data_IF_718972427712
#
_entry.id   IF_718972427712
#
_cell.length_a   1.000
_cell.length_b   1.000
_cell.length_c   1.000
_cell.angle_alpha   90.00
_cell.angle_beta   90.00
_cell.angle_gamma   90.00
#
_symmetry.space_group_name_H-M   'P 1'
#
loop_
_entity.id
_entity.type
_entity.pdbx_description
1 polymer ?
#
# COMPACT_ATOMS: atom_id res chain seq x y z
N UNK A 1 12.07 -20.67 9.51
CA UNK A 1 11.49 -21.16 8.57
C UNK A 1 9.67 -21.98 8.80
N UNK A 2 9.27 -20.80 9.58
CA UNK A 2 8.17 -21.48 10.38
C UNK A 2 7.11 -19.71 10.20
N UNK A 3 7.31 -19.08 9.98
CA UNK A 3 6.44 -17.79 9.88
C UNK A 3 5.35 -18.03 8.21
N UNK A 4 5.81 -18.81 7.73
CA UNK A 4 5.18 -18.40 6.58
C UNK A 4 3.74 -19.31 6.61
N UNK A 5 3.40 -19.98 7.30
CA UNK A 5 2.18 -20.91 8.10
C UNK A 5 1.09 -19.62 8.46
N UNK A 6 1.31 -18.51 8.84
CA UNK A 6 0.24 -17.47 9.48
C UNK A 6 0.01 -16.59 8.15
N UNK A 7 0.05 -17.34 6.92
CA UNK A 7 -1.43 -16.06 6.39
C UNK A 7 -2.53 -16.91 5.98
N UNK A 8 -3.15 -15.67 7.05
CA UNK A 8 -4.17 -16.66 6.90
C UNK A 8 -5.39 -17.19 6.01
N UNK A 9 -5.81 -18.41 6.04
CA UNK A 9 -6.46 -19.16 4.71
C UNK A 9 -7.39 -17.91 4.53
N UNK A 10 -8.21 -16.63 5.03
CA UNK A 10 -9.01 -15.76 4.95
C UNK A 10 -8.88 -14.66 3.81
N UNK A 11 -7.59 -14.85 3.37
CA UNK A 11 -7.10 -14.06 2.65
C UNK A 11 -7.84 -14.36 0.82
N UNK A 12 -7.27 -15.99 1.08
CA UNK A 12 -7.36 -16.76 -0.48
C UNK A 12 -8.97 -16.58 -0.05
N UNK A 13 -10.30 -16.93 1.02
CA UNK A 13 -11.27 -16.76 0.94
C UNK A 13 -12.03 -15.21 0.19
N UNK A 14 -11.23 -14.78 1.28
CA UNK A 14 -11.72 -13.33 0.49
C UNK A 14 -11.81 -13.00 -1.07
N UNK A 15 -10.45 -13.52 -1.82
CA UNK A 15 -10.37 -13.31 -3.20
C UNK A 15 -11.59 -14.11 -3.89
N UNK A 16 -11.85 -15.85 -3.25
CA UNK A 16 -12.56 -16.39 -3.90
C UNK A 16 -13.72 -15.97 -3.25
N UNK A 17 -14.41 -14.98 -2.89
CA UNK A 17 -15.83 -14.65 -2.29
C UNK A 17 -15.34 -13.16 -3.46
N UNK A 18 -14.49 -12.70 -3.87
CA UNK A 18 -14.12 -11.40 -4.54
C UNK A 18 -14.77 -11.99 -6.07
N UNK A 19 -13.98 -12.66 -6.42
CA UNK A 19 -13.86 -13.58 -7.24
C UNK A 19 -15.45 -14.25 -8.01
N UNK A 20 -16.21 -15.00 -6.94
CA UNK A 20 -17.35 -14.84 -7.25
C UNK A 20 -18.30 -14.19 -7.19
N UNK A 21 -18.32 -13.13 -6.61
CA UNK A 21 -19.30 -11.80 -6.94
C UNK A 21 -18.68 -11.29 -8.11
N UNK A 22 -17.33 -11.03 -8.52
CA UNK A 22 -17.61 -10.87 -9.63
C UNK A 22 -17.83 -11.36 -11.50
N UNK A 23 -17.41 -12.92 -10.81
CA UNK A 23 -18.14 -13.80 -12.30
C UNK A 23 -19.81 -14.07 -12.30
N UNK A 24 -20.80 -13.87 -10.65
CA UNK A 24 -21.57 -14.08 -10.92
C UNK A 24 -22.34 -12.46 -10.20
N UNK A 25 -22.30 -11.08 -11.02
CA UNK A 25 -22.84 -10.32 -10.77
C UNK A 25 -23.83 -9.52 -11.36
N UNK A 26 -24.20 -10.49 -12.12
CA UNK A 26 -25.88 -11.28 -13.30
C UNK A 26 -26.62 -11.85 -11.98
N UNK A 27 -26.37 -12.77 -11.04
CA UNK A 27 -27.45 -13.76 -10.94
C UNK A 27 -27.96 -12.92 -9.88
N UNK A 28 -29.20 -12.37 -10.09
CA UNK A 28 -30.48 -12.30 -9.13
C UNK A 28 -29.97 -12.39 -7.92
N UNK A 29 -29.77 -13.96 -7.86
CA UNK A 29 -29.80 -14.58 -6.29
C UNK A 29 -29.34 -13.72 -4.98
N UNK A 30 -27.85 -13.40 -5.23
CA UNK A 30 -27.78 -12.64 -3.83
C UNK A 30 -28.13 -11.32 -3.34
N UNK A 31 -28.92 -10.32 -4.38
CA UNK A 31 -29.30 -9.19 -4.40
C UNK A 31 -31.28 -9.55 -4.17
N UNK A 32 -31.12 -10.51 -4.81
CA UNK A 32 -32.42 -11.62 -4.80
C UNK A 32 -33.21 -11.71 -3.36
N UNK A 33 -32.07 -13.01 -2.96
CA UNK A 33 -31.67 -13.12 -1.58
C UNK A 33 -32.12 -12.17 -0.57
N UNK A 34 -31.81 -11.34 -0.42
CA UNK A 34 -31.87 -10.01 0.32
C UNK A 34 -33.15 -8.79 0.13
N UNK A 35 -33.61 -9.02 -1.52
CA UNK A 35 -35.06 -8.66 -1.20
C UNK A 35 -36.29 -9.79 -1.36
N UNK A 36 -36.06 -11.28 -1.38
CA UNK A 36 -36.98 -12.00 -1.05
C UNK A 36 -37.16 -12.05 -0.13
N UNK A 37 -35.96 -11.90 1.04
CA UNK A 37 -36.11 -12.42 2.49
C UNK A 37 -37.36 -10.77 3.18
N UNK A 38 -38.04 -10.40 2.59
CA UNK A 38 -39.21 -9.39 2.56
C UNK A 38 -40.48 -10.42 4.11
N UNK A 39 -40.31 -11.44 4.44
CA UNK A 39 -40.91 -12.62 5.12
C UNK A 39 -40.14 -13.12 6.28
N UNK A 40 -38.77 -13.28 6.51
CA UNK A 40 -38.41 -14.12 7.12
C UNK A 40 -37.59 -13.22 7.94
N UNK A 41 -37.14 -13.08 8.92
CA UNK A 41 -36.80 -12.40 9.99
C UNK A 41 -35.34 -11.77 10.10
N UNK A 42 -35.12 -10.61 9.95
CA UNK A 42 -34.19 -9.87 10.59
C UNK A 42 -33.21 -10.90 11.26
N UNK A 43 -33.75 -11.61 11.90
CA UNK A 43 -32.54 -12.34 12.42
C UNK A 43 -32.31 -13.23 11.95
N UNK A 44 -32.32 -13.76 10.85
CA UNK A 44 -31.67 -14.81 9.84
C UNK A 44 -30.30 -14.06 8.75
N UNK A 45 -30.37 -12.55 9.10
CA UNK A 45 -29.48 -12.09 8.09
C UNK A 45 -28.54 -11.43 8.85
N UNK A 46 -28.92 -11.53 10.15
CA UNK A 46 -27.81 -11.05 10.79
C UNK A 46 -27.03 -11.37 11.01
N UNK A 47 -26.51 -12.56 10.59
CA UNK A 47 -25.43 -13.42 11.42
C UNK A 47 -23.94 -13.65 10.03
N UNK A 48 -24.87 -13.76 8.65
CA UNK A 48 -24.42 -13.52 7.48
C UNK A 48 -23.83 -11.57 7.01
N UNK A 49 -24.38 -10.58 7.27
CA UNK A 49 -23.95 -9.42 7.55
C UNK A 49 -22.78 -9.14 8.48
N UNK A 50 -23.18 -9.76 9.69
CA UNK A 50 -21.73 -9.71 10.72
C UNK A 50 -20.62 -10.38 10.54
N UNK A 51 -20.61 -11.18 10.34
CA UNK A 51 -19.68 -12.20 9.36
C UNK A 51 -19.01 -11.39 8.38
N UNK A 52 -19.74 -11.05 7.55
CA UNK A 52 -19.01 -10.56 6.14
C UNK A 52 -18.35 -9.38 6.57
N UNK A 53 -19.46 -8.16 7.48
CA UNK A 53 -18.79 -6.86 8.11
C UNK A 53 -17.26 -7.13 9.03
N UNK A 54 -17.43 -8.20 9.47
CA UNK A 54 -16.17 -8.57 10.60
C UNK A 54 -14.82 -9.23 9.67
N UNK A 55 -15.22 -9.61 8.77
CA UNK A 55 -14.47 -10.21 7.64
C UNK A 55 -13.55 -8.87 6.90
N UNK A 56 -14.75 -8.32 6.25
CA UNK A 56 -13.84 -6.74 6.18
C UNK A 56 -13.47 -5.71 7.01
N UNK A 57 -14.04 -5.76 8.12
CA UNK A 57 -13.07 -5.05 9.41
C UNK A 57 -11.62 -5.64 9.36
N UNK A 58 -12.04 -6.73 9.77
CA UNK A 58 -10.33 -7.67 10.14
C UNK A 58 -9.09 -7.32 8.91
N UNK A 59 -9.85 -7.39 7.22
CA UNK A 59 -8.69 -7.34 6.13
C UNK A 59 -8.33 -5.96 6.24
N UNK A 60 -9.46 -4.84 6.45
CA UNK A 60 -9.04 -3.47 6.34
C UNK A 60 -8.13 -3.41 7.45
N UNK A 61 -8.78 -3.32 9.00
CA UNK A 61 -7.56 -3.51 9.96
C UNK A 61 -5.92 -4.16 9.51
N UNK A 62 -6.33 -5.20 9.20
CA UNK A 62 -5.25 -5.71 8.79
C UNK A 62 -3.78 -5.13 8.22
N UNK A 63 -4.47 -4.75 6.82
CA UNK A 63 -4.07 -3.71 5.93
C UNK A 63 -4.00 -2.12 6.36
N UNK A 64 -4.60 -1.83 6.98
CA UNK A 64 -4.28 -0.55 7.65
C UNK A 64 -3.04 -0.95 8.29
N UNK A 65 -3.01 -1.54 9.05
CA UNK A 65 -1.35 -2.21 10.32
C UNK A 65 -0.10 -1.94 9.74
N UNK A 66 -0.35 -2.88 8.34
CA UNK A 66 0.59 -3.11 7.42
C UNK A 66 1.27 -1.75 6.75
N UNK A 67 -0.12 -1.32 6.27
CA UNK A 67 0.48 0.14 5.78
C UNK A 67 1.46 1.00 6.44
N UNK A 68 0.47 1.32 7.83
CA UNK A 68 1.39 2.26 8.89
C UNK A 68 2.68 1.82 8.95
N UNK A 69 2.57 0.38 9.60
CA UNK A 69 3.97 -0.02 9.99
C UNK A 69 5.05 0.18 8.68
N UNK A 70 4.73 -0.14 7.41
CA UNK A 70 5.63 0.69 6.02
C UNK A 70 5.82 1.79 6.38
N UNK A 71 5.18 2.99 6.25
CA UNK A 71 5.10 4.84 6.59
C UNK A 71 6.06 4.77 7.91
N UNK A 72 5.87 4.28 8.75
CA UNK A 72 7.19 4.40 10.33
C UNK A 72 8.36 4.01 9.63
N UNK A 73 8.30 2.99 9.00
CA UNK A 73 9.49 2.40 8.66
C UNK A 73 9.84 3.42 7.65
N UNK A 74 9.41 3.68 6.52
CA UNK A 74 9.92 4.86 5.57
C UNK A 74 10.49 5.95 6.36
N UNK A 75 9.58 6.47 7.24
CA UNK A 75 9.89 7.87 7.83
C UNK A 75 11.13 7.61 8.48
N UNK A 76 11.18 6.66 9.15
CA UNK A 76 12.71 6.13 10.16
C UNK A 76 13.77 6.53 9.19
N UNK A 77 13.85 5.29 8.05
CA UNK A 77 14.90 5.55 7.15
C UNK A 77 15.38 6.81 6.28
N UNK A 78 14.14 7.55 6.23
CA UNK A 78 14.43 9.51 6.09
C UNK A 78 14.88 9.71 6.87
N UNK A 79 14.67 9.97 8.31
CA UNK A 79 15.34 10.74 9.17
C UNK A 79 16.74 9.92 9.36
N UNK A 80 17.40 8.82 9.37
CA UNK A 80 18.76 8.24 9.18
C UNK A 80 19.30 8.94 8.16
N UNK A 81 18.73 8.77 6.75
CA UNK A 81 18.88 9.42 5.41
C UNK A 81 19.71 10.80 5.91
N UNK A 82 18.31 11.60 5.94
CA UNK A 82 19.24 12.90 6.63
C UNK A 82 19.90 13.74 7.77
N UNK A 83 19.88 12.67 9.12
CA UNK A 83 20.84 12.80 9.97
C UNK A 83 22.56 12.49 8.88
N UNK A 84 22.56 11.64 8.36
CA UNK A 84 24.06 11.36 7.41
C UNK A 84 24.09 12.43 6.70
N UNK A 85 22.86 12.93 5.69
CA UNK A 85 23.33 13.54 4.74
C UNK A 85 23.41 15.00 5.15
N UNK A 86 23.27 15.67 6.12
CA UNK A 86 22.79 17.26 7.06
C UNK A 86 24.04 17.31 8.26
N UNK A 87 24.44 16.17 8.97
CA UNK A 87 25.26 15.97 10.05
C UNK A 87 26.39 15.41 9.56
N UNK A 88 26.70 15.22 8.13
CA UNK A 88 27.60 14.38 7.16
C UNK A 88 29.11 14.86 7.81
N UNK A 89 29.42 15.83 7.46
CA UNK A 89 30.97 16.58 7.90
C UNK A 89 30.87 16.46 9.82
N UNK A 90 30.26 16.59 10.58
CA UNK A 90 30.35 16.26 12.30
C UNK A 90 30.15 15.11 12.00
N UNK A 91 29.50 14.13 11.75
CA UNK A 91 29.64 12.87 11.68
C UNK A 91 31.13 12.15 10.90
N UNK A 92 31.47 12.68 10.18
CA UNK A 92 33.00 12.41 9.73
C UNK A 92 33.97 12.25 10.21
N UNK A 93 33.80 13.85 11.69
CA UNK A 93 34.86 13.84 11.98
C UNK A 93 34.32 13.08 13.23
N UNK A 94 33.25 12.17 13.88
CA UNK A 94 33.33 11.76 14.67
C UNK A 94 33.54 10.60 14.94
N UNK A 95 33.13 9.96 13.44
CA UNK A 95 33.32 8.63 12.92
C UNK A 95 34.48 8.14 12.38
N UNK A 96 35.64 8.89 12.06
CA UNK A 96 37.00 8.68 12.01
C UNK A 96 36.81 8.61 10.12
N UNK A 97 36.27 9.42 9.08
CA UNK A 97 36.10 9.28 8.06
C UNK A 97 35.12 8.76 6.72
N UNK A 98 34.87 9.50 5.59
CA UNK A 98 33.80 8.78 4.66
C UNK A 98 33.24 7.53 4.54
N UNK A 99 34.08 6.56 4.63
CA UNK A 99 34.54 4.96 5.04
C UNK A 99 33.07 4.57 5.58
N UNK A 100 32.80 5.13 7.00
CA UNK A 100 32.00 4.57 7.85
C UNK A 100 30.51 5.31 7.50
N UNK A 101 30.43 6.17 7.56
CA UNK A 101 29.17 6.87 6.34
C UNK A 101 28.57 5.88 5.35
N UNK A 102 29.47 5.75 4.48
CA UNK A 102 29.03 4.78 3.50
C UNK A 102 28.48 3.14 3.90
N UNK A 103 29.59 3.00 4.89
CA UNK A 103 28.90 1.26 5.77
C UNK A 103 27.63 2.10 6.11
N UNK A 104 27.50 2.58 6.93
CA UNK A 104 25.91 3.43 7.37
C UNK A 104 24.90 2.93 6.53
N UNK A 105 25.15 3.76 5.32
CA UNK A 105 24.30 3.66 4.11
C UNK A 105 24.38 2.34 3.64
N UNK A 106 24.94 1.73 3.39
CA UNK A 106 25.08 -0.32 3.54
C UNK A 106 24.06 -1.07 4.25
N UNK A 107 24.43 -0.63 5.37
CA UNK A 107 23.34 -1.27 6.79
C UNK A 107 22.01 -0.49 6.01
N UNK A 108 21.88 0.28 6.20
CA UNK A 108 20.33 1.14 5.41
C UNK A 108 19.81 0.47 3.95
N UNK A 109 20.57 0.49 3.23
CA UNK A 109 19.98 -0.67 2.03
C UNK A 109 19.40 -2.25 2.07
N UNK A 110 20.75 -2.67 2.96
CA UNK A 110 20.42 -4.07 3.92
C UNK A 110 18.83 -4.12 4.50
N UNK A 111 18.67 -3.02 5.57
CA UNK A 111 17.22 -2.92 6.24
C UNK A 111 16.10 -2.93 5.19
N UNK A 112 16.48 -1.88 3.88
CA UNK A 112 15.54 -1.57 3.13
C UNK A 112 14.73 -2.77 2.64
N UNK A 113 16.39 -3.62 1.67
CA UNK A 113 16.25 -5.12 1.37
C UNK A 113 15.25 -5.82 2.48
N UNK A 114 15.76 -6.23 3.20
CA UNK A 114 14.96 -6.46 3.98
C UNK A 114 13.04 -6.65 4.44
N UNK A 115 13.24 -5.71 4.51
CA UNK A 115 11.58 -5.05 4.46
C UNK A 115 11.04 -4.86 3.21
N UNK A 116 11.34 -4.83 1.98
CA UNK A 116 10.88 -5.06 1.14
C UNK A 116 10.56 -5.83 1.10
N UNK A 117 11.40 -7.57 1.18
CA UNK A 117 11.23 -9.05 1.18
C UNK A 117 10.06 -9.35 1.80
N UNK A 118 10.06 -8.66 2.89
CA UNK A 118 9.20 -8.94 4.10
C UNK A 118 7.53 -8.64 3.61
N UNK A 119 7.91 -7.23 3.12
CA UNK A 119 6.31 -6.82 2.86
C UNK A 119 6.14 -6.93 1.41
N UNK A 120 6.48 -7.39 0.44
CA UNK A 120 6.50 -7.42 -1.00
C UNK A 120 5.45 -8.52 -0.85
N UNK A 121 5.23 -9.73 0.01
CA UNK A 121 3.89 -10.55 -0.07
C UNK A 121 2.74 -10.10 0.49
N UNK A 122 3.06 -9.10 1.10
CA UNK A 122 1.44 -9.10 1.55
C UNK A 122 0.93 -7.35 1.40
N UNK A 123 1.51 -6.94 0.91
CA UNK A 123 1.74 -5.26 0.46
C UNK A 123 0.95 -5.00 -1.23
N UNK A 124 1.88 -5.84 -1.52
CA UNK A 124 1.31 -6.19 -3.25
C UNK A 124 -0.05 -6.67 -3.50
N UNK A 125 -0.25 -7.66 -2.71
CA UNK A 125 -1.92 -8.82 -3.19
C UNK A 125 -3.33 -7.67 -2.09
N UNK A 126 -2.56 -7.50 -1.22
CA UNK A 126 -3.71 -6.24 -0.62
C UNK A 126 -3.78 -4.74 -1.05
N UNK A 127 -2.55 -4.07 -1.81
CA UNK A 127 -2.77 -3.07 -1.98
C UNK A 127 -3.28 -2.82 -3.59
N UNK A 128 -3.24 -3.32 -4.89
CA UNK A 128 -3.44 -3.95 -6.10
C UNK A 128 -4.56 -4.77 -6.18
N UNK A 129 -4.57 -5.47 -5.26
CA UNK A 129 -6.33 -6.36 -5.08
C UNK A 129 -7.46 -6.12 -4.51
N UNK A 130 -7.21 -5.47 -3.27
CA UNK A 130 -7.96 -5.20 -2.46
C UNK A 130 -8.89 -3.82 -1.96
N UNK A 131 -7.60 -2.50 -2.24
CA UNK A 131 -7.81 -1.50 -2.98
C UNK A 131 -7.96 -0.88 -3.76
N UNK A 132 -7.86 -1.56 -4.93
CA UNK A 132 -8.41 -0.55 -6.02
C UNK A 132 -9.99 -1.47 -6.38
N UNK A 133 -10.02 -2.78 -6.26
CA UNK A 133 -11.67 -3.16 -6.38
C UNK A 133 -12.29 -2.41 -5.61
N UNK A 134 -11.95 -2.08 -3.73
CA UNK A 134 -12.65 -1.77 -3.23
C UNK A 134 -13.15 -0.40 -3.20
N UNK A 135 -11.87 0.77 -3.89
CA UNK A 135 -11.95 1.97 -4.71
C UNK A 135 -13.20 2.05 -5.62
N UNK A 136 -13.33 1.41 -6.64
CA UNK A 136 -14.32 1.24 -7.70
C UNK A 136 -15.40 0.61 -7.62
N UNK A 137 -15.81 -0.42 -6.53
CA UNK A 137 -17.21 -0.31 -5.99
C UNK A 137 -17.33 0.30 -5.01
N UNK A 138 -16.79 1.30 -4.27
CA UNK A 138 -17.16 2.41 -3.35
C UNK A 138 -18.05 3.66 -4.01
N UNK A 139 -16.51 3.87 -5.37
CA UNK A 139 -17.27 4.87 -6.03
C UNK A 139 -18.53 4.37 -7.00
N UNK A 140 -18.31 3.34 -7.53
CA UNK A 140 -19.58 3.27 -8.27
C UNK A 140 -20.61 3.41 -7.26
N UNK A 141 -20.74 2.34 -6.01
CA UNK A 141 -21.61 2.89 -5.08
C UNK A 141 -22.40 3.81 -4.38
N UNK A 142 -21.29 4.31 -4.83
CA UNK A 142 -22.07 6.40 -4.07
C UNK A 142 -22.56 6.75 -5.34
N UNK A 143 -22.24 6.52 -6.57
CA UNK A 143 -23.23 7.52 -7.86
C UNK A 143 -24.35 6.83 -7.73
N UNK A 144 -24.55 5.23 -8.04
CA UNK A 144 -25.24 4.62 -8.55
C UNK A 144 -26.82 4.25 -7.16
N UNK A 145 -26.19 4.06 -6.25
CA UNK A 145 -27.18 4.09 -4.72
C UNK A 145 -27.74 4.94 -4.10
N UNK A 146 -26.80 6.29 -4.66
CA UNK A 146 -27.35 7.95 -4.08
C UNK A 146 -28.96 8.14 -3.63
N UNK A 147 -29.70 7.62 -4.21
CA UNK A 147 -31.39 7.46 -3.59
C UNK A 147 -31.71 6.50 -3.37
N UNK A 148 -31.26 5.32 -3.50
CA UNK A 148 -32.10 3.90 -2.86
C UNK A 148 -31.60 3.33 -1.18
N UNK A 149 -30.08 4.30 -0.97
CA UNK A 149 -29.34 3.91 0.30
C UNK A 149 -29.84 4.67 1.33
N UNK A 150 -30.29 4.67 2.44
CA UNK A 150 -30.71 5.58 3.70
C UNK A 150 -29.12 5.94 4.06
N UNK A 151 -29.02 7.49 4.37
CA UNK A 151 -28.15 8.19 4.52
C UNK A 151 -26.95 7.60 5.56
N UNK A 152 -26.73 6.88 6.66
CA UNK A 152 -26.27 6.58 6.86
C UNK A 152 -25.23 5.26 6.32
N UNK A 153 -25.63 4.52 5.61
CA UNK A 153 -25.25 3.22 4.74
C UNK A 153 -24.62 3.72 4.14
N UNK A 154 -24.96 5.19 3.24
CA UNK A 154 -24.58 5.53 2.15
C UNK A 154 -23.00 6.08 2.14
N UNK A 155 -22.83 7.06 3.48
CA UNK A 155 -21.85 7.45 3.51
C UNK A 155 -20.59 6.24 4.38
N UNK A 156 -20.72 5.00 4.40
CA UNK A 156 -19.73 4.26 4.52
C UNK A 156 -19.05 4.24 3.40
N UNK A 157 -19.68 4.21 1.80
CA UNK A 157 -18.90 3.67 0.47
C UNK A 157 -17.64 5.20 0.07
N UNK A 158 -18.06 6.42 0.82
CA UNK A 158 -16.92 7.32 0.59
C UNK A 158 -16.39 7.64 1.64
N UNK A 159 -16.56 7.31 2.86
CA UNK A 159 -15.46 7.09 4.04
C UNK A 159 -14.41 5.96 3.27
N UNK A 160 -14.66 4.53 2.82
CA UNK A 160 -14.06 4.02 2.61
C UNK A 160 -13.18 4.39 1.57
N UNK A 161 -14.02 5.01 0.44
CA UNK A 161 -13.14 5.37 -0.32
C UNK A 161 -12.07 6.17 -0.16
N UNK A 162 -12.08 7.62 0.48
CA UNK A 162 -11.06 8.58 1.15
C UNK A 162 -10.09 7.71 2.24
N UNK A 163 -10.73 6.76 3.00
CA UNK A 163 -9.74 5.96 3.92
C UNK A 163 -8.74 5.19 2.50
N UNK A 164 -8.97 4.32 1.69
CA UNK A 164 -8.27 3.30 0.97
C UNK A 164 -7.37 4.62 -0.13
N UNK A 165 -7.87 5.67 -0.26
CA UNK A 165 -7.47 6.78 -0.85
C UNK A 165 -6.20 7.46 0.10
N UNK A 166 -6.15 7.54 0.89
CA UNK A 166 -5.44 7.97 1.97
C UNK A 166 -4.30 7.43 2.05
N UNK A 167 -4.44 6.11 2.24
CA UNK A 167 -3.43 4.77 2.13
C UNK A 167 -2.46 5.17 1.25
N UNK A 168 -3.12 4.92 -0.20
CA UNK A 168 -2.31 4.79 -1.20
C UNK A 168 -1.60 6.16 -1.48
N UNK A 169 -2.06 7.53 -1.17
CA UNK A 169 -1.32 8.33 -0.61
C UNK A 169 0.23 8.56 0.22
N UNK A 170 -0.34 8.01 1.01
CA UNK A 170 1.14 8.13 2.10
C UNK A 170 2.10 7.02 1.96
N UNK A 171 1.18 5.75 1.23
CA UNK A 171 2.40 5.20 1.05
C UNK A 171 3.08 5.39 -0.50
N UNK A 172 2.63 5.88 -1.53
CA UNK A 172 3.66 6.22 -2.25
C UNK A 172 4.46 7.85 -2.19
N UNK A 173 3.56 8.60 -0.83
CA UNK A 173 5.02 9.86 -0.65
C UNK A 173 5.60 9.30 0.22
N UNK A 174 5.54 8.83 1.22
CA UNK A 174 6.83 7.98 1.83
C UNK A 174 7.75 7.56 1.04
N UNK A 175 7.29 6.72 0.42
CA UNK A 175 8.74 5.74 -0.99
C UNK A 175 8.91 6.47 -1.54
N UNK A 176 8.40 7.94 -1.85
CA UNK A 176 9.04 8.86 -2.78
C UNK A 176 9.98 9.99 -2.07
N UNK A 177 10.45 10.13 -0.85
CA UNK A 177 11.04 11.08 0.19
C UNK A 177 11.85 9.70 0.24
N UNK A 178 11.67 8.79 0.70
CA UNK A 178 12.90 7.86 0.63
C UNK A 178 13.97 7.84 -0.35
N UNK A 179 13.22 7.81 -1.79
CA UNK A 179 14.10 7.39 -2.58
C UNK A 179 14.75 9.13 -3.03
N UNK A 180 13.98 10.22 -3.00
CA UNK A 180 14.83 11.32 -3.33
C UNK A 180 15.93 11.73 -2.27
N UNK A 181 15.57 11.12 -0.66
CA UNK A 181 16.49 11.54 0.24
C UNK A 181 17.47 10.72 0.06
N UNK A 182 17.42 9.52 -0.72
CA UNK A 182 18.77 8.81 -0.96
C UNK A 182 19.60 8.89 -1.81
N UNK A 183 19.07 9.54 -2.99
CA UNK A 183 19.46 10.49 -4.19
C UNK A 183 20.38 11.37 -3.89
N UNK A 184 19.64 12.47 -3.34
CA UNK A 184 20.65 13.61 -2.37
C UNK A 184 21.51 13.10 -1.91
N UNK A 185 22.01 12.24 -1.23
CA UNK A 185 22.81 11.96 -0.28
C UNK A 185 23.94 11.06 -1.33
N UNK A 186 23.09 10.03 -2.28
CA UNK A 186 24.36 9.77 -3.32
C UNK A 186 25.19 11.07 -3.75
N UNK A 187 24.30 11.75 -4.33
CA UNK A 187 24.33 12.95 -5.14
C UNK A 187 25.56 14.04 -4.04
N UNK A 188 25.21 14.48 -2.79
CA UNK A 188 26.43 14.91 -2.35
C UNK A 188 27.68 14.10 -2.03
N UNK A 189 27.38 12.54 -1.80
CA UNK A 189 28.84 11.62 -1.55
C UNK A 189 29.54 11.67 -3.02
N UNK A 190 28.81 12.25 -3.90
CA UNK A 190 29.63 12.15 -5.00
C UNK A 190 30.40 12.88 -5.67
N UNK A 191 29.99 14.32 -4.86
CA UNK A 191 30.91 15.98 -5.14
C UNK A 191 31.82 15.81 -3.84
N UNK A 192 32.19 15.10 -2.85
CA UNK A 192 33.05 15.39 -1.51
C UNK A 192 34.27 14.67 -1.76
N UNK A 193 34.23 13.31 -2.75
CA UNK A 193 35.03 12.28 -2.66
C UNK A 193 36.00 12.20 -3.78
N UNK A 194 37.39 12.34 -3.60
CA UNK A 194 38.57 12.22 -4.85
C UNK A 194 38.96 10.68 -4.63
N UNK A 195 39.03 10.45 -3.50
CA UNK A 195 39.27 8.81 -3.98
C UNK A 195 39.41 7.55 -4.68
N UNK A 196 39.99 6.96 -5.37
CA UNK A 196 39.44 5.95 -6.18
C UNK A 196 38.92 5.14 -6.19
N UNK A 197 38.87 4.66 -4.60
CA UNK A 197 38.18 3.27 -4.42
C UNK A 197 36.94 3.95 -3.67
N UNK A 198 36.99 4.85 -2.84
CA UNK A 198 35.69 5.46 -2.88
C UNK A 198 34.32 5.84 -3.44
N UNK A 199 35.25 6.24 -4.42
CA UNK A 199 34.51 6.52 -6.10
C UNK A 199 33.87 5.04 -6.41
N UNK A 200 34.51 4.29 -7.12
CA UNK A 200 34.01 2.52 -7.04
C UNK A 200 33.23 2.50 -6.16
N UNK A 201 33.06 2.22 -4.64
CA UNK A 201 32.34 1.92 -3.75
C UNK A 201 31.06 2.71 -4.22
N UNK A 202 31.25 4.26 -3.86
CA UNK A 202 29.98 4.77 -4.21
C UNK A 202 29.13 4.47 -5.57
N UNK A 203 29.82 4.13 -6.65
CA UNK A 203 29.52 3.79 -8.04
C UNK A 203 28.59 2.47 -7.96
N UNK A 204 28.86 1.67 -6.70
CA UNK A 204 28.24 0.63 -6.53
C UNK A 204 26.98 0.53 -5.70
N UNK A 205 26.71 1.28 -4.87
CA UNK A 205 25.81 2.05 -4.30
C UNK A 205 24.43 2.45 -5.21
N UNK A 206 23.21 2.26 -4.64
CA UNK A 206 21.56 2.56 -5.72
C UNK A 206 21.08 3.51 -4.73
N UNK A 207 20.53 3.98 -4.59
CA UNK A 207 19.20 4.88 -4.30
C UNK A 207 18.14 3.92 -3.87
N UNK A 208 17.89 4.39 -2.49
CA UNK A 208 16.84 3.14 -1.86
C UNK A 208 15.15 3.55 -2.31
N UNK A 209 14.81 2.18 -2.81
CA UNK A 209 13.72 1.73 -4.12
C UNK A 209 12.76 1.03 -2.85
N UNK A 210 11.35 1.61 -2.91
CA UNK A 210 10.35 0.69 -2.61
C UNK A 210 9.82 -0.37 -3.57
N UNK A 211 9.93 -1.31 -3.88
CA UNK A 211 9.92 -2.64 -4.58
C UNK A 211 8.43 -2.68 -4.29
N UNK A 212 7.46 -2.83 -5.29
CA UNK A 212 6.36 -4.26 -4.34
C UNK A 212 6.04 -4.60 -6.10
N UNK A 213 6.40 -6.26 -5.65
CA UNK A 213 6.88 -6.96 -6.82
C UNK A 213 8.16 -7.08 -7.20
N UNK A 214 8.69 -8.01 -8.25
CA UNK A 214 10.05 -8.49 -9.17
C UNK A 214 10.13 -7.08 -9.99
N UNK A 215 9.13 -5.99 -10.53
CA UNK A 215 8.66 -5.91 -11.67
C UNK A 215 8.82 -4.05 -11.84
N UNK A 216 8.47 -3.57 -10.83
CA UNK A 216 8.26 -2.42 -10.43
C UNK A 216 8.29 -1.69 -9.15
N UNK A 217 8.91 -0.47 -8.55
CA UNK A 217 9.27 0.34 -8.08
C UNK A 217 7.73 1.80 -7.42
N UNK A 218 7.44 2.04 -6.16
CA UNK A 218 6.87 2.83 -6.86
C UNK A 218 7.45 4.36 -6.70
N UNK A 219 7.39 4.93 -7.79
CA UNK A 219 7.38 6.68 -7.75
C UNK A 219 6.30 7.26 -7.34
N UNK A 220 6.78 8.91 -7.24
CA UNK A 220 5.53 9.64 -6.93
C UNK A 220 4.55 9.61 -8.65
N UNK A 221 5.12 9.15 -9.82
CA UNK A 221 4.29 9.16 -11.03
C UNK A 221 3.67 7.79 -11.02
N UNK A 222 4.11 6.85 -10.44
CA UNK A 222 3.32 5.74 -10.07
C UNK A 222 2.16 6.05 -9.28
N UNK A 223 1.60 6.66 -8.51
CA UNK A 223 0.20 7.15 -8.35
C UNK A 223 -0.30 8.04 -9.37
N UNK A 224 0.22 8.68 -9.88
CA UNK A 224 -0.69 9.25 -10.86
C UNK A 224 -1.26 8.64 -12.06
N UNK A 225 -0.52 7.83 -12.37
CA UNK A 225 -1.17 6.37 -13.04
C UNK A 225 -1.81 5.50 -12.70
N UNK A 226 -1.64 5.22 -11.78
CA UNK A 226 -2.77 4.96 -10.80
C UNK A 226 -3.62 5.32 -10.76
N UNK A 227 -3.85 6.52 -10.15
CA UNK A 227 -5.36 7.61 -10.27
C UNK A 227 -6.21 7.50 -11.22
N UNK A 228 -5.10 7.23 -12.64
CA UNK A 228 -5.67 7.67 -14.06
C UNK A 228 -6.17 5.85 -13.92
N UNK A 229 -5.47 4.77 -14.30
CA UNK A 229 -6.28 4.05 -14.37
C UNK A 229 -7.69 3.19 -13.46
N UNK A 230 -7.38 4.48 -12.59
CA UNK A 230 -8.58 3.85 -11.17
C UNK A 230 -9.90 5.11 -12.07
N UNK A 231 -9.32 6.18 -12.28
CA UNK A 231 -10.75 6.51 -12.72
C UNK A 231 -11.15 6.24 -13.95
N UNK A 232 -10.45 6.10 -14.92
CA UNK A 232 -10.70 5.14 -15.93
C UNK A 232 -11.47 3.97 -16.33
N UNK A 233 -11.32 3.45 -14.85
CA UNK A 233 -12.17 1.84 -14.47
C UNK A 233 -13.79 2.13 -14.28
N UNK A 234 -13.31 3.16 -13.18
CA UNK A 234 -14.79 3.90 -12.42
C UNK A 234 -15.15 4.36 -13.71
N UNK A 235 -15.03 5.51 -14.66
CA UNK A 235 -16.19 5.51 -15.22
C UNK A 235 -16.35 5.17 -16.53
N UNK A 236 -15.92 3.69 -17.05
CA UNK A 236 -15.84 2.84 -17.65
C UNK A 236 -17.26 1.49 -17.19
N UNK A 237 -17.21 1.82 -15.98
CA UNK A 237 -18.00 0.53 -15.13
C UNK A 237 -19.47 1.62 -14.56
N UNK A 238 -19.59 2.81 -15.20
CA UNK A 238 -20.20 4.06 -14.62
C UNK A 238 -21.23 3.74 -16.60
N UNK A 239 -20.61 3.84 -17.35
CA UNK A 239 -21.32 3.80 -18.75
C UNK A 239 -22.05 2.67 -19.01
N UNK A 240 -21.11 1.45 -18.70
CA UNK A 240 -21.43 -0.12 -19.14
C UNK A 240 -22.87 -0.08 -18.39
N UNK A 241 -23.42 0.51 -16.95
CA UNK A 241 -24.51 -0.08 -16.23
C UNK A 241 -25.58 1.43 -15.95
#
# INVERSE_FOLDING_TARGET
MILLFLIPSSIWSNFIFLIIFLIFPHQPQYIFAYTNFSKDSLLEILPFALEVTWQQFHATFTAYFFVYTSVIFEKSIDTWLKAITYDAEALQVHLGGSSEILKIYRCLQLLKALHNRAYRKIVTPVFFGCSMSLMIFAFYGTIRFYVTIPIPGYLIAPVCFLTVLTFCVLLHQSSGIVYESSQRFLQSQKKHHGNLKEKKTLESLYALRVYVNDSYFVRQSTFVSFMDVFASSAMSLLIAF
#
